data_IF_413573064014
#
_entry.id   IF_413573064014
#
_cell.length_a   1.000
_cell.length_b   1.000
_cell.length_c   1.000
_cell.angle_alpha   90.00
_cell.angle_beta   90.00
_cell.angle_gamma   90.00
#
_symmetry.space_group_name_H-M   'P 1'
#
loop_
_entity.id
_entity.type
_entity.pdbx_description
1 polymer ?
#
# COMPACT_ATOMS: atom_id res chain seq x y z
N UNK A 1 25.65 -86.47 6.26
CA UNK A 1 24.60 -85.04 5.29
C UNK A 1 24.71 -84.15 6.52
N UNK A 2 25.88 -83.17 6.27
CA UNK A 2 26.37 -81.60 7.18
C UNK A 2 25.60 -80.69 6.29
N UNK A 3 25.41 -79.98 7.16
CA UNK A 3 25.31 -78.67 7.11
C UNK A 3 24.86 -78.26 8.72
N UNK A 4 25.39 -77.67 9.84
CA UNK A 4 26.53 -76.53 9.79
C UNK A 4 25.98 -75.48 9.85
N UNK A 5 25.84 -74.89 11.31
CA UNK A 5 25.32 -73.30 11.56
C UNK A 5 26.25 -72.07 10.71
N UNK A 6 25.57 -71.12 10.18
CA UNK A 6 26.37 -69.85 10.41
C UNK A 6 25.15 -68.69 10.27
N UNK A 7 24.95 -67.86 11.04
CA UNK A 7 25.53 -66.44 11.35
C UNK A 7 24.68 -65.28 11.19
N UNK A 8 23.86 -64.90 11.89
CA UNK A 8 23.06 -63.90 11.38
C UNK A 8 24.07 -62.11 11.69
N UNK A 9 24.78 -61.77 10.39
CA UNK A 9 25.75 -60.74 10.05
C UNK A 9 24.30 -59.66 9.92
N UNK A 10 23.93 -58.60 11.37
CA UNK A 10 23.71 -57.54 11.05
C UNK A 10 24.37 -56.20 9.95
N UNK A 11 24.19 -55.98 8.60
CA UNK A 11 25.19 -54.57 8.45
C UNK A 11 24.07 -53.43 8.59
N UNK A 12 24.53 -52.43 9.70
CA UNK A 12 24.52 -51.10 9.66
C UNK A 12 25.06 -50.49 8.82
N UNK A 13 24.85 -49.93 7.97
CA UNK A 13 25.51 -49.15 6.86
C UNK A 13 24.91 -47.32 7.39
N UNK A 14 25.63 -46.68 7.56
CA UNK A 14 25.33 -45.34 8.02
C UNK A 14 25.74 -44.42 6.94
N UNK A 15 23.87 -44.28 6.39
CA UNK A 15 23.89 -42.76 5.34
C UNK A 15 24.75 -41.86 6.19
N UNK A 16 25.69 -41.72 5.71
CA UNK A 16 26.52 -40.02 5.61
C UNK A 16 26.01 -39.09 4.47
N UNK A 17 24.41 -38.56 4.70
CA UNK A 17 24.15 -37.68 4.34
C UNK A 17 25.22 -36.30 4.60
N UNK A 18 26.50 -36.45 3.18
CA UNK A 18 26.75 -34.94 3.59
C UNK A 18 25.71 -33.67 2.09
N UNK A 19 25.20 -32.71 3.31
CA UNK A 19 24.85 -31.85 2.87
C UNK A 19 25.74 -30.84 1.80
N UNK A 20 25.51 -31.18 0.71
CA UNK A 20 26.17 -30.27 -0.75
C UNK A 20 25.41 -29.22 -0.32
N UNK A 21 26.19 -28.17 0.28
CA UNK A 21 26.06 -26.68 -0.13
C UNK A 21 25.85 -26.32 -1.35
N UNK A 22 24.58 -25.84 -1.84
CA UNK A 22 24.10 -25.61 -3.21
C UNK A 22 24.73 -24.38 -3.77
N UNK A 23 25.97 -24.21 -4.38
CA UNK A 23 26.95 -23.19 -4.44
C UNK A 23 25.27 -22.71 -5.42
N UNK A 24 25.24 -21.35 -4.93
CA UNK A 24 24.10 -20.69 -5.96
C UNK A 24 25.21 -20.20 -7.10
N UNK A 25 24.55 -20.32 -8.65
CA UNK A 25 25.54 -19.76 -9.29
C UNK A 25 26.28 -18.57 -9.55
N UNK A 26 27.31 -18.34 -9.92
CA UNK A 26 27.72 -16.91 -9.93
C UNK A 26 26.91 -16.08 -10.43
N UNK A 27 26.29 -14.72 -9.63
CA UNK A 27 25.37 -13.89 -9.95
C UNK A 27 26.10 -13.42 -11.62
N UNK A 28 25.66 -13.43 -12.78
CA UNK A 28 25.76 -12.96 -13.34
C UNK A 28 26.20 -11.74 -13.45
N UNK A 29 27.93 -11.27 -14.12
CA UNK A 29 28.52 -9.96 -13.23
C UNK A 29 27.53 -9.41 -14.54
N UNK A 30 26.28 -8.69 -13.95
CA UNK A 30 25.35 -7.71 -14.23
C UNK A 30 26.01 -6.76 -15.30
N UNK A 31 25.30 -6.23 -15.85
CA UNK A 31 26.09 -5.35 -16.32
C UNK A 31 25.77 -3.82 -15.30
N UNK A 32 27.17 -3.65 -15.22
CA UNK A 32 27.03 -2.14 -14.01
C UNK A 32 26.72 -0.82 -14.98
N UNK A 33 25.78 -0.89 -14.54
CA UNK A 33 24.75 0.82 -15.67
C UNK A 33 25.17 1.58 -14.76
N UNK A 34 26.60 2.63 -14.80
CA UNK A 34 25.96 3.92 -13.86
C UNK A 34 25.39 5.00 -14.89
N UNK A 35 24.67 6.05 -13.56
CA UNK A 35 23.32 6.68 -13.99
C UNK A 35 23.90 8.34 -13.29
N UNK A 36 23.90 9.50 -13.34
CA UNK A 36 23.86 10.39 -12.40
C UNK A 36 22.53 10.21 -11.75
N UNK A 37 21.45 9.77 -11.74
CA UNK A 37 20.38 9.96 -10.35
C UNK A 37 19.90 8.19 -10.14
N UNK A 38 19.69 7.56 -9.39
CA UNK A 38 19.10 6.74 -8.84
C UNK A 38 17.91 7.14 -8.31
N UNK A 39 16.59 6.66 -9.06
CA UNK A 39 15.46 6.74 -8.37
C UNK A 39 14.67 5.27 -7.66
N UNK A 40 14.96 5.66 -6.35
CA UNK A 40 14.31 4.10 -5.67
C UNK A 40 12.45 3.73 -5.89
N UNK A 41 11.94 3.33 -6.60
CA UNK A 41 10.69 3.04 -6.38
C UNK A 41 10.21 4.11 -7.54
N UNK A 42 9.44 2.99 -8.24
CA UNK A 42 8.15 3.56 -9.56
C UNK A 42 6.63 3.95 -8.57
N UNK A 43 7.12 4.50 -7.56
CA UNK A 43 5.33 4.94 -7.20
C UNK A 43 4.70 6.24 -7.58
N UNK A 44 3.96 6.73 -7.14
CA UNK A 44 4.12 8.93 -7.66
C UNK A 44 5.13 9.51 -7.45
N UNK A 45 5.47 9.21 -6.19
CA UNK A 45 6.63 10.19 -6.16
C UNK A 45 7.80 10.15 -7.18
N UNK A 46 8.50 8.45 -7.05
CA UNK A 46 9.38 8.53 -7.92
C UNK A 46 8.76 8.93 -9.53
N UNK A 47 7.43 8.32 -10.05
CA UNK A 47 7.54 9.15 -11.31
C UNK A 47 7.40 10.65 -11.37
N UNK A 48 7.33 11.26 -10.42
CA UNK A 48 6.86 12.56 -10.05
C UNK A 48 8.31 13.29 -9.92
N UNK A 49 9.44 12.74 -9.47
CA UNK A 49 10.35 12.76 -9.76
C UNK A 49 11.38 13.17 -10.39
N UNK A 50 10.80 12.03 -11.49
CA UNK A 50 11.32 11.48 -12.77
C UNK A 50 10.99 12.95 -13.88
N UNK A 51 9.91 12.93 -13.83
CA UNK A 51 9.05 13.87 -14.67
C UNK A 51 9.63 15.21 -14.75
N UNK A 52 9.52 15.46 -13.05
CA UNK A 52 10.84 17.03 -13.07
C UNK A 52 12.17 16.92 -13.18
N UNK A 53 12.94 15.88 -13.03
CA UNK A 53 14.04 15.58 -14.16
C UNK A 53 14.11 15.79 -15.18
N UNK A 54 13.02 15.14 -15.62
CA UNK A 54 12.92 15.06 -17.78
C UNK A 54 12.90 16.75 -17.96
N UNK A 55 11.81 17.65 -17.30
CA UNK A 55 11.43 19.46 -17.36
C UNK A 55 12.89 19.91 -17.14
N UNK A 56 13.87 19.42 -16.02
CA UNK A 56 14.75 20.03 -15.89
C UNK A 56 16.27 19.75 -16.52
N UNK A 57 15.85 19.01 -18.09
CA UNK A 57 16.65 18.15 -18.70
C UNK A 57 17.75 17.76 -18.02
N UNK A 58 17.72 17.00 -17.18
CA UNK A 58 18.51 16.27 -16.28
C UNK A 58 17.40 14.59 -16.98
N UNK A 59 18.25 13.89 -18.41
CA UNK A 59 18.03 12.91 -18.33
C UNK A 59 18.90 11.62 -18.03
N UNK A 60 20.12 11.85 -17.50
CA UNK A 60 20.52 10.21 -17.12
C UNK A 60 20.09 10.03 -16.05
N UNK A 61 19.11 9.55 -15.75
CA UNK A 61 18.76 8.90 -14.18
C UNK A 61 17.88 7.80 -14.88
N UNK A 62 17.54 6.49 -13.56
CA UNK A 62 17.35 5.21 -13.74
C UNK A 62 16.15 5.22 -12.35
N UNK A 63 15.33 4.91 -12.83
CA UNK A 63 14.14 4.44 -11.85
C UNK A 63 14.59 2.90 -11.80
N UNK A 64 14.33 2.32 -10.12
CA UNK A 64 14.51 1.20 -10.06
C UNK A 64 13.20 0.79 -9.00
N UNK A 65 12.04 -0.27 -9.60
CA UNK A 65 11.17 -0.63 -9.13
C UNK A 65 11.33 -2.08 -9.26
N UNK A 66 10.95 -2.80 -7.55
CA UNK A 66 10.48 -3.79 -7.04
C UNK A 66 9.60 -4.98 -7.68
N UNK A 67 8.89 -3.83 -7.47
CA UNK A 67 7.05 -4.67 -8.50
C UNK A 67 8.07 -4.91 -9.75
N UNK A 68 6.56 -5.75 -10.62
CA UNK A 68 6.18 -5.92 -11.69
C UNK A 68 5.77 -4.84 -12.64
N UNK A 69 5.49 -3.65 -11.98
CA UNK A 69 4.55 -2.73 -12.09
C UNK A 69 4.67 -1.72 -11.39
N UNK A 70 4.23 -0.14 -12.06
CA UNK A 70 4.51 0.86 -11.43
C UNK A 70 2.74 0.96 -10.61
N UNK A 71 3.35 2.82 -10.23
CA UNK A 71 2.57 3.55 -9.42
C UNK A 71 2.76 2.93 -8.16
N UNK A 72 3.30 2.20 -7.35
CA UNK A 72 3.24 1.68 -6.13
C UNK A 72 2.14 1.50 -5.45
N UNK A 73 1.63 2.37 -4.57
CA UNK A 73 0.24 2.49 -3.68
C UNK A 73 -0.52 2.90 -4.57
N UNK A 74 -0.75 3.65 -5.64
CA UNK A 74 -1.62 3.33 -6.55
C UNK A 74 -1.99 2.48 -7.28
N UNK A 75 -2.49 1.27 -6.95
CA UNK A 75 -2.79 -0.44 -7.82
C UNK A 75 -4.35 -0.50 -8.01
N UNK A 76 -4.51 -0.86 -9.62
CA UNK A 76 -5.54 -1.09 -9.42
C UNK A 76 -5.40 -2.69 -10.00
N UNK A 77 -7.16 -3.63 -10.04
CA UNK A 77 -6.89 -4.81 -10.19
C UNK A 77 -8.16 -5.33 -11.35
N UNK A 78 -8.46 -6.37 -12.03
CA UNK A 78 -9.49 -6.50 -12.38
C UNK A 78 -10.13 -7.59 -11.63
N UNK A 79 -10.96 -7.18 -11.38
CA UNK A 79 -12.17 -8.69 -10.39
C UNK A 79 -13.19 -8.69 -10.99
N UNK A 80 -14.08 -9.72 -10.98
CA UNK A 80 -15.49 -10.73 -10.81
C UNK A 80 -15.38 -10.37 -12.53
N UNK A 81 -16.92 -10.31 -12.71
CA UNK A 81 -17.58 -10.31 -13.95
C UNK A 81 -18.57 -9.31 -13.82
N UNK A 82 -18.45 -8.89 -14.93
CA UNK A 82 -19.30 -7.37 -15.41
C UNK A 82 -20.47 -8.67 -16.00
N UNK A 83 -21.81 -8.46 -15.25
CA UNK A 83 -23.19 -9.21 -16.27
C UNK A 83 -23.57 -8.53 -16.82
N UNK A 84 -23.44 -7.10 -17.13
CA UNK A 84 -23.86 -6.11 -18.21
C UNK A 84 -22.59 -6.11 -19.37
N UNK A 85 -21.88 -5.98 -19.08
CA UNK A 85 -21.28 -5.42 -20.40
C UNK A 85 -19.98 -6.95 -20.57
N UNK A 86 -19.96 -7.92 -19.73
CA UNK A 86 -19.39 -9.31 -20.17
C UNK A 86 -17.68 -9.32 -19.19
N UNK A 87 -17.15 -7.92 -19.00
CA UNK A 87 -15.86 -7.75 -18.76
C UNK A 87 -15.76 -7.59 -17.33
N UNK A 88 -14.51 -7.87 -16.67
CA UNK A 88 -13.92 -7.37 -15.29
C UNK A 88 -14.15 -6.20 -14.59
N UNK A 89 -14.50 -6.02 -13.45
CA UNK A 89 -14.26 -4.69 -12.98
C UNK A 89 -13.13 -4.35 -12.80
N UNK A 90 -12.48 -3.02 -12.65
CA UNK A 90 -11.50 -2.20 -12.01
C UNK A 90 -11.82 -2.17 -10.96
N UNK A 91 -10.68 -3.01 -10.22
CA UNK A 91 -10.95 -1.98 -8.62
C UNK A 91 -9.62 -1.48 -8.21
N UNK A 92 -9.31 -0.72 -7.27
CA UNK A 92 -8.60 -0.09 -6.74
C UNK A 92 -8.05 -0.76 -5.66
N UNK A 93 -6.68 -1.28 -5.38
CA UNK A 93 -6.32 -1.95 -3.98
C UNK A 93 -5.88 -0.65 -3.11
N UNK A 94 -5.47 -0.01 -3.62
CA UNK A 94 -4.62 1.60 -2.84
C UNK A 94 -5.17 2.54 -2.90
N UNK A 95 -4.77 3.69 -3.19
CA UNK A 95 -6.25 4.68 -2.78
C UNK A 95 -6.59 4.95 -4.00
N UNK A 96 -8.28 5.63 -3.88
CA UNK A 96 -9.23 4.97 -4.32
C UNK A 96 -9.89 6.30 -4.11
N UNK A 97 -9.72 7.46 -2.91
CA UNK A 97 -10.17 8.80 -3.31
C UNK A 97 -9.36 9.68 -3.24
N UNK A 98 -10.23 10.85 -3.79
CA UNK A 98 -9.24 12.33 -3.93
C UNK A 98 -10.23 13.50 -2.93
N UNK A 99 -8.99 13.14 -1.85
CA UNK A 99 -9.39 14.01 -0.83
C UNK A 99 -9.52 15.88 -0.97
N UNK A 100 -10.33 16.73 -0.11
CA UNK A 100 -9.99 18.03 -0.72
C UNK A 100 -10.11 18.75 -2.46
N UNK A 101 -11.44 18.67 -2.43
CA UNK A 101 -11.90 18.94 -4.16
C UNK A 101 -11.67 20.57 -4.34
N UNK A 102 -11.55 21.06 -3.26
CA UNK A 102 -11.13 22.58 -2.76
C UNK A 102 -13.38 23.17 -2.93
N UNK A 103 -13.04 24.58 -2.46
CA UNK A 103 -13.87 25.39 -1.65
C UNK A 103 -13.76 26.45 -1.77
N UNK A 104 -14.78 27.57 -2.30
CA UNK A 104 -14.43 28.86 -1.76
C UNK A 104 -13.43 29.56 -0.99
N UNK A 105 -13.27 28.52 0.21
CA UNK A 105 -12.62 28.78 1.86
C UNK A 105 -11.26 27.89 1.35
N UNK A 106 -10.94 26.95 0.95
CA UNK A 106 -10.00 25.79 0.48
C UNK A 106 -9.33 25.43 -0.83
N UNK A 107 -7.72 25.17 -0.54
CA UNK A 107 -7.14 25.28 -1.94
C UNK A 107 -7.80 23.95 -2.11
N UNK A 108 -7.55 23.76 -3.93
CA UNK A 108 -8.20 22.81 -4.51
C UNK A 108 -7.07 22.26 -4.70
N UNK A 109 -6.89 20.46 -4.18
CA UNK A 109 -6.11 19.38 -4.52
C UNK A 109 -5.90 19.58 -5.92
N UNK A 110 -3.84 19.20 -6.04
CA UNK A 110 -3.71 18.85 -7.22
C UNK A 110 -4.07 17.35 -7.68
N UNK A 111 -3.90 16.73 -7.23
CA UNK A 111 -4.61 15.51 -7.30
C UNK A 111 -5.87 15.69 -7.78
N UNK A 112 -7.01 16.26 -7.84
CA UNK A 112 -8.29 16.68 -8.11
C UNK A 112 -7.60 17.24 -9.83
N UNK A 113 -7.25 18.21 -10.07
CA UNK A 113 -6.85 18.69 -11.15
C UNK A 113 -6.26 17.69 -12.11
N UNK A 114 -5.48 16.79 -11.73
CA UNK A 114 -4.72 15.59 -12.49
C UNK A 114 -6.01 14.84 -13.02
N UNK A 115 -7.07 14.36 -11.98
CA UNK A 115 -7.58 13.14 -12.62
C UNK A 115 -8.76 14.05 -13.40
N UNK A 116 -9.21 15.42 -13.34
CA UNK A 116 -10.27 16.34 -14.41
C UNK A 116 -8.75 16.00 -15.89
N UNK A 117 -7.87 16.51 -15.80
CA UNK A 117 -6.56 16.68 -16.73
C UNK A 117 -6.71 15.50 -17.58
N UNK A 118 -6.96 14.04 -16.87
CA UNK A 118 -7.22 12.95 -17.21
C UNK A 118 -8.65 12.25 -17.71
N UNK A 119 -9.36 12.80 -17.54
CA UNK A 119 -10.62 12.61 -17.36
C UNK A 119 -11.25 11.46 -16.51
N UNK A 120 -11.04 11.02 -15.47
CA UNK A 120 -10.80 10.08 -14.65
C UNK A 120 -12.88 9.95 -14.12
N UNK A 121 -13.13 9.14 -14.16
CA UNK A 121 -14.50 8.80 -13.24
C UNK A 121 -14.41 9.10 -12.44
N UNK A 122 -15.28 9.92 -11.91
CA UNK A 122 -15.49 9.83 -10.48
C UNK A 122 -17.14 9.61 -9.64
N UNK A 123 -17.05 9.31 -8.43
CA UNK A 123 -18.51 9.82 -7.67
C UNK A 123 -18.12 10.26 -6.59
N UNK A 124 -19.28 11.33 -6.46
CA UNK A 124 -18.98 12.15 -4.80
C UNK A 124 -19.48 10.81 -4.04
N UNK A 125 -18.92 11.21 -3.20
CA UNK A 125 -19.01 10.38 -1.47
C UNK A 125 -19.49 11.16 -0.85
N UNK A 126 -20.88 10.77 -0.71
CA UNK A 126 -21.55 11.40 1.04
C UNK A 126 -21.64 10.86 2.00
N UNK A 127 -20.64 11.59 2.98
CA UNK A 127 -20.39 10.73 4.11
C UNK A 127 -21.12 11.10 5.07
N UNK A 128 -22.37 11.71 5.11
CA UNK A 128 -24.01 12.10 5.35
C UNK A 128 -24.73 10.68 5.22
N UNK A 129 -24.69 10.17 4.13
CA UNK A 129 -25.59 9.14 3.89
C UNK A 129 -25.40 8.00 4.34
N UNK A 130 -25.41 7.95 5.88
CA UNK A 130 -24.65 6.18 6.32
C UNK A 130 -25.83 6.00 7.02
N UNK A 131 -25.49 3.83 6.55
CA UNK A 131 -26.52 2.93 7.26
C UNK A 131 -25.73 2.41 7.84
N UNK A 132 -26.30 2.18 9.06
CA UNK A 132 -25.67 1.22 10.29
C UNK A 132 -25.87 -0.32 10.70
N UNK A 133 -24.80 -0.47 10.83
CA UNK A 133 -25.27 -2.46 11.30
C UNK A 133 -24.26 -3.10 12.18
N UNK A 134 -25.00 -3.91 13.13
CA UNK A 134 -23.99 -4.89 13.86
C UNK A 134 -24.51 -6.33 13.72
N UNK A 135 -23.91 -7.12 13.98
CA UNK A 135 -23.41 -8.67 14.13
C UNK A 135 -25.61 -9.11 13.96
N UNK A 136 -26.56 -8.62 14.14
CA UNK A 136 -27.88 -9.02 14.28
C UNK A 136 -28.45 -8.17 13.22
N UNK A 137 -27.90 -6.92 12.36
CA UNK A 137 -28.39 -6.40 10.96
C UNK A 137 -28.54 -4.82 11.73
N UNK A 138 -29.68 -4.45 10.60
CA UNK A 138 -29.36 -3.06 10.54
C UNK A 138 -30.12 -2.31 12.33
N UNK A 139 -28.79 -1.36 12.30
CA UNK A 139 -29.39 -0.54 13.75
C UNK A 139 -28.69 0.74 13.84
N UNK A 140 -29.52 1.39 13.96
CA UNK A 140 -28.97 2.98 13.83
C UNK A 140 -27.88 3.04 14.98
N UNK A 141 -26.60 4.24 14.43
CA UNK A 141 -25.56 4.23 15.37
C UNK A 141 -25.47 5.51 15.23
N UNK A 142 -25.90 6.53 14.48
CA UNK A 142 -25.72 7.89 14.22
C UNK A 142 -25.28 8.79 14.81
N UNK A 143 -26.25 8.97 16.51
CA UNK A 143 -26.08 9.47 17.46
C UNK A 143 -24.69 9.10 17.96
N UNK A 144 -24.04 7.98 18.20
CA UNK A 144 -22.51 7.56 18.37
C UNK A 144 -21.60 8.13 17.76
N UNK A 145 -21.78 7.86 15.97
CA UNK A 145 -21.10 8.42 15.32
C UNK A 145 -20.73 10.04 15.44
N UNK A 146 -21.67 10.52 15.45
CA UNK A 146 -22.09 11.97 15.90
C UNK A 146 -21.27 12.44 17.26
N UNK A 147 -21.14 11.78 18.19
CA UNK A 147 -20.48 11.84 19.39
C UNK A 147 -19.01 11.60 18.85
N UNK A 148 -18.61 10.89 18.56
CA UNK A 148 -17.31 10.22 17.98
C UNK A 148 -16.89 11.11 17.05
N UNK A 149 -17.13 11.97 16.07
CA UNK A 149 -17.00 12.81 15.48
C UNK A 149 -16.75 14.52 15.91
N UNK A 150 -17.71 14.96 16.89
CA UNK A 150 -17.46 15.84 17.70
C UNK A 150 -16.02 16.00 18.85
N UNK A 151 -15.99 14.08 19.83
CA UNK A 151 -14.35 13.97 20.03
C UNK A 151 -13.17 14.03 18.91
N UNK A 152 -13.40 13.46 17.64
CA UNK A 152 -12.06 13.63 16.62
C UNK A 152 -12.10 14.94 16.30
N UNK A 153 -12.85 16.03 15.91
CA UNK A 153 -12.94 17.57 15.97
C UNK A 153 -12.54 17.97 17.08
N UNK A 154 -12.33 17.99 18.05
CA UNK A 154 -11.66 18.80 19.26
C UNK A 154 -10.37 18.52 19.18
N UNK A 155 -10.48 16.63 19.18
CA UNK A 155 -8.52 16.23 18.86
C UNK A 155 -7.91 16.97 18.39
N UNK A 156 -8.48 17.21 16.85
CA UNK A 156 -7.84 17.54 15.70
C UNK A 156 -7.70 18.71 15.85
N UNK A 157 -8.42 19.77 16.38
CA UNK A 157 -8.06 21.02 16.91
C UNK A 157 -6.96 21.44 17.54
N UNK A 158 -6.55 20.38 19.11
CA UNK A 158 -5.54 20.45 19.65
C UNK A 158 -4.48 19.64 19.20
N UNK A 159 -4.29 19.10 18.02
CA UNK A 159 -3.36 18.18 16.83
C UNK A 159 -2.95 19.80 16.49
N UNK A 160 -3.36 20.24 16.43
CA UNK A 160 -3.34 21.51 15.60
C UNK A 160 -2.34 22.66 16.63
N UNK A 161 -2.47 22.44 17.71
CA UNK A 161 -1.70 23.34 18.69
C UNK A 161 -0.51 22.54 19.24
N UNK A 162 -0.40 21.43 19.08
CA UNK A 162 0.53 20.38 19.44
C UNK A 162 2.00 20.91 18.32
N UNK A 163 1.22 20.80 17.12
CA UNK A 163 2.24 21.35 15.83
C UNK A 163 2.65 22.46 15.57
N UNK A 164 1.74 23.71 15.77
CA UNK A 164 2.24 24.99 16.28
C UNK A 164 3.26 25.59 17.38
N UNK A 165 2.90 24.97 18.92
CA UNK A 165 3.76 24.88 19.41
C UNK A 165 4.59 24.31 20.28
N UNK A 166 4.87 23.24 19.17
CA UNK A 166 5.74 22.32 18.98
C UNK A 166 5.90 21.15 20.14
N UNK A 167 4.86 20.62 20.94
CA UNK A 167 4.55 19.81 22.03
C UNK A 167 4.92 18.31 21.70
N UNK A 168 5.06 17.88 22.45
CA UNK A 168 4.97 16.14 22.52
C UNK A 168 3.97 15.77 21.16
N UNK A 169 4.00 14.53 20.56
CA UNK A 169 3.00 14.50 20.50
C UNK A 169 2.09 13.40 21.09
N UNK A 170 0.83 12.62 21.34
CA UNK A 170 -0.25 12.54 21.60
C UNK A 170 -0.39 11.28 20.76
N UNK A 171 -1.11 9.98 21.52
CA UNK A 171 -1.76 9.03 20.49
C UNK A 171 -3.02 8.99 20.43
N UNK A 172 -3.59 8.90 19.67
CA UNK A 172 -5.30 8.81 19.37
C UNK A 172 -6.08 8.98 20.24
N UNK A 173 -5.82 7.59 20.61
CA UNK A 173 -6.12 7.18 21.94
C UNK A 173 -6.95 8.45 23.36
N UNK A 174 -5.22 8.83 23.13
CA UNK A 174 -5.21 10.13 24.22
C UNK A 174 -5.74 11.55 23.82
N UNK A 175 -5.33 11.53 22.25
CA UNK A 175 -6.72 12.68 21.86
C UNK A 175 -8.31 12.72 22.03
N UNK A 176 -8.66 11.51 21.34
CA UNK A 176 -9.78 11.15 21.67
C UNK A 176 -10.33 11.13 23.40
N UNK A 177 -9.55 10.89 24.07
CA UNK A 177 -10.03 11.04 25.66
C UNK A 177 -10.06 12.10 25.80
N UNK A 178 -9.15 13.31 25.48
CA UNK A 178 -9.05 14.47 25.83
C UNK A 178 -10.57 15.67 25.03
N UNK A 179 -10.86 15.03 23.62
CA UNK A 179 -11.91 15.81 22.87
C UNK A 179 -13.34 15.55 23.25
N UNK A 180 -13.75 14.54 24.18
CA UNK A 180 -14.73 14.38 24.53
C UNK A 180 -15.12 12.91 24.84
#
# INVERSE_FOLDING_TARGET
MKQSPAQLLTVLTAFFTAAEAASLPPRDKGTCRKTKVAILGAGVAGIAAAQNLTQAKITDFLIVEHNDYIGGRLRSQQFGRNTKTGKPYTIELGANWVEGIGSLETHENPIWKLAQKHGLKTTYADYDALKTFDHKGAKNWTDKIAELDAAFENASGDSGHILLDNLQDLSARAGLRTGG
#
